data_IF_227159327639
#
_entry.id   IF_227159327639
#
_cell.length_a   1.000
_cell.length_b   1.000
_cell.length_c   1.000
_cell.angle_alpha   90.00
_cell.angle_beta   90.00
_cell.angle_gamma   90.00
#
_symmetry.space_group_name_H-M   'P 1'
#
loop_
_entity.id
_entity.type
_entity.pdbx_description
1 polymer ?
#
# COMPACT_ATOMS: atom_id res chain seq x y z
N UNK A 1 1.68 -9.08 -9.83
CA UNK A 1 1.67 -10.22 -8.60
C UNK A 1 1.89 -9.39 -7.27
N UNK A 2 1.44 -9.58 -6.10
CA UNK A 2 2.05 -8.53 -5.02
C UNK A 2 2.67 -9.94 -3.84
N UNK A 3 3.88 -9.59 -4.03
CA UNK A 3 4.61 -10.36 -2.95
C UNK A 3 3.57 -10.33 -1.65
N UNK A 4 3.63 -11.29 -0.54
CA UNK A 4 2.76 -11.06 0.33
C UNK A 4 4.27 -11.82 1.55
N UNK A 5 4.23 -11.09 2.23
CA UNK A 5 5.81 -11.69 3.49
C UNK A 5 4.83 -11.39 4.76
N UNK A 6 5.34 -12.87 5.52
CA UNK A 6 4.89 -12.22 6.89
C UNK A 6 6.24 -12.14 7.67
N UNK A 7 6.13 -11.07 8.55
CA UNK A 7 6.96 -10.61 9.59
C UNK A 7 6.58 -10.80 10.89
N UNK A 8 7.26 -11.61 11.43
CA UNK A 8 6.41 -11.37 13.19
C UNK A 8 5.09 -11.69 13.49
N UNK A 9 4.29 -12.24 12.57
CA UNK A 9 3.30 -12.72 12.63
C UNK A 9 2.33 -11.79 11.88
N UNK A 10 2.82 -10.63 11.27
CA UNK A 10 2.04 -9.77 10.87
C UNK A 10 2.23 -9.74 9.24
N UNK A 11 1.16 -9.53 8.59
CA UNK A 11 1.15 -9.99 7.16
C UNK A 11 1.32 -8.33 6.40
N UNK A 12 2.31 -8.36 5.35
CA UNK A 12 3.19 -7.55 4.44
C UNK A 12 2.38 -7.65 3.19
N UNK A 13 1.65 -6.60 2.64
CA UNK A 13 0.68 -6.42 1.49
C UNK A 13 1.85 -5.53 0.13
N UNK A 14 2.62 -5.74 -0.33
CA UNK A 14 3.03 -4.72 -1.11
C UNK A 14 2.31 -4.69 -2.61
N UNK A 15 1.81 -3.41 -2.25
CA UNK A 15 0.71 -2.62 -3.48
C UNK A 15 1.55 -1.14 -4.39
N UNK A 16 1.28 -1.62 -5.34
CA UNK A 16 1.31 0.03 -6.07
C UNK A 16 0.21 0.93 -5.55
N UNK A 17 0.72 2.08 -5.30
CA UNK A 17 -0.01 3.01 -5.27
C UNK A 17 -1.25 4.21 -5.99
N UNK A 18 -2.26 3.70 -6.73
CA UNK A 18 -2.67 4.37 -7.45
C UNK A 18 -2.74 5.97 -7.53
N UNK A 19 -3.03 6.92 -8.29
CA UNK A 19 -3.55 7.87 -8.36
C UNK A 19 -5.10 7.91 -8.43
N UNK A 20 -5.85 8.59 -7.78
CA UNK A 20 -7.56 8.96 -7.97
C UNK A 20 -7.96 10.13 -7.96
N UNK A 21 -8.93 10.64 -8.47
CA UNK A 21 -9.65 11.74 -8.21
C UNK A 21 -8.50 13.44 -8.59
N UNK A 22 -8.66 14.28 -8.40
CA UNK A 22 -7.53 14.97 -8.66
C UNK A 22 -6.34 15.52 -8.14
N UNK A 23 -5.92 13.99 -7.46
CA UNK A 23 -4.55 14.40 -7.33
C UNK A 23 -4.14 13.55 -6.26
N UNK A 24 -5.12 12.78 -5.29
CA UNK A 24 -4.82 11.77 -4.06
C UNK A 24 -4.47 10.31 -4.26
N UNK A 25 -3.18 10.23 -3.43
CA UNK A 25 -3.03 8.56 -3.34
C UNK A 25 -3.75 7.81 -2.85
N UNK A 26 -4.24 6.07 -3.58
CA UNK A 26 -5.24 5.19 -3.14
C UNK A 26 -4.33 4.26 -2.90
N UNK A 27 -4.81 3.76 -1.88
CA UNK A 27 -4.60 2.43 -1.81
C UNK A 27 -5.60 1.52 -1.01
N UNK A 28 -5.94 0.32 -2.01
CA UNK A 28 -6.98 -0.64 -1.37
C UNK A 28 -6.21 -1.56 -0.30
N UNK A 29 -6.72 -1.77 0.46
CA UNK A 29 -6.64 -3.11 1.60
C UNK A 29 -7.80 -4.10 1.06
N UNK A 30 -7.40 -5.66 1.43
CA UNK A 30 -7.92 -6.91 1.37
C UNK A 30 -9.38 -6.62 2.30
N UNK A 31 -10.42 -7.28 1.96
CA UNK A 31 -11.93 -7.24 2.56
C UNK A 31 -11.50 -7.63 4.11
N UNK A 32 -10.41 -8.95 4.22
CA UNK A 32 -10.75 -9.63 5.62
C UNK A 32 -10.23 -8.93 6.52
N UNK A 33 -9.02 -7.34 6.19
CA UNK A 33 -8.43 -6.73 7.11
C UNK A 33 -10.01 -5.70 7.74
N UNK A 34 -11.38 -6.00 7.64
CA UNK A 34 -12.29 -4.53 8.09
C UNK A 34 -12.17 -5.62 10.04
N UNK A 35 -11.72 -4.36 10.39
CA UNK A 35 -11.88 -4.44 12.10
C UNK A 35 -10.32 -4.72 12.70
N UNK A 36 -9.07 -4.78 11.76
CA UNK A 36 -7.70 -4.41 11.69
C UNK A 36 -7.44 -2.95 12.32
N UNK A 37 -6.73 -2.81 13.12
CA UNK A 37 -5.76 -1.81 13.00
C UNK A 37 -4.19 -2.11 12.10
N UNK A 38 -4.26 -0.85 10.87
CA UNK A 38 -3.36 -1.05 9.81
C UNK A 38 -2.07 0.09 10.02
N UNK A 39 -1.21 -0.14 9.59
CA UNK A 39 0.05 0.69 9.07
C UNK A 39 0.15 0.26 8.29
N UNK A 40 0.56 2.02 7.37
CA UNK A 40 0.90 1.81 5.51
C UNK A 40 2.43 2.62 6.11
N UNK A 41 3.61 1.84 5.18
CA UNK A 41 4.83 2.19 5.08
C UNK A 41 4.94 2.16 3.81
N UNK A 42 5.75 3.51 3.74
CA UNK A 42 6.28 4.10 2.19
C UNK A 42 7.90 3.14 2.36
N UNK A 43 8.42 2.74 1.10
CA UNK A 43 9.43 2.11 0.89
C UNK A 43 10.52 2.24 -0.15
N UNK A 44 9.78 3.22 -0.55
CA UNK A 44 10.45 3.91 -2.14
C UNK A 44 10.14 5.49 -1.93
N UNK A 45 11.01 6.17 -2.84
CA UNK A 45 10.87 7.43 -3.18
C UNK A 45 9.56 8.01 -4.27
N UNK A 46 8.34 8.56 -4.13
CA UNK A 46 7.68 8.65 -5.40
C UNK A 46 8.56 8.82 -7.12
N UNK A 47 8.18 8.61 -7.57
CA UNK A 47 8.28 8.70 -8.94
C UNK A 47 7.69 10.68 -9.59
N UNK A 48 8.79 11.47 -8.63
CA UNK A 48 7.93 12.61 -9.90
C UNK A 48 8.15 12.52 -10.83
N UNK A 49 7.48 12.62 -11.81
CA UNK A 49 7.61 12.83 -13.44
C UNK A 49 8.09 14.16 -14.07
N UNK A 50 9.17 14.39 -13.19
CA UNK A 50 9.68 16.02 -13.99
C UNK A 50 10.99 15.39 -14.65
N UNK A 51 10.62 15.74 -15.83
CA UNK A 51 11.39 15.97 -16.67
C UNK A 51 10.62 17.11 -18.13
#
# INVERSE_FOLDING_TARGET
MGDRYEIEGEEIVEREVKPFGSGGAHLTAPKDWIGADVKVVRVSPPNDGDD
#
